data_IF_451896431823
#
_entry.id   IF_451896431823
#
_cell.length_a   1.000
_cell.length_b   1.000
_cell.length_c   1.000
_cell.angle_alpha   90.00
_cell.angle_beta   90.00
_cell.angle_gamma   90.00
#
_symmetry.space_group_name_H-M   'P 1'
#
loop_
_entity.id
_entity.type
_entity.pdbx_description
1 polymer ?
#
# COMPACT_ATOMS: atom_id res chain seq x y z
N UNK A 1 28.98 71.68 1.50
CA UNK A 1 28.27 70.69 0.55
C UNK A 1 26.94 70.40 1.41
N UNK A 2 25.81 70.59 0.76
CA UNK A 2 24.42 70.22 1.51
C UNK A 2 23.55 69.24 1.30
N UNK A 3 24.03 68.14 2.24
CA UNK A 3 24.11 66.33 2.18
C UNK A 3 21.90 66.06 2.32
N UNK A 4 21.15 67.80 2.19
CA UNK A 4 20.05 67.32 2.25
C UNK A 4 19.34 67.38 0.95
N UNK A 5 19.78 67.20 -0.45
CA UNK A 5 19.80 66.62 -1.88
C UNK A 5 19.78 65.69 -1.74
N UNK A 6 20.79 64.49 -1.68
CA UNK A 6 21.02 63.88 -1.54
C UNK A 6 19.87 62.22 -0.85
N UNK A 7 19.68 62.99 0.11
CA UNK A 7 18.63 62.20 1.21
C UNK A 7 17.31 61.92 0.59
N UNK A 8 16.71 62.20 -0.52
CA UNK A 8 15.51 62.04 -1.27
C UNK A 8 15.90 60.93 -2.55
N UNK A 9 17.12 60.79 -2.76
CA UNK A 9 17.18 60.30 -3.96
C UNK A 9 17.98 58.62 -3.00
N UNK A 10 18.08 58.37 -1.61
CA UNK A 10 18.54 57.10 -1.35
C UNK A 10 17.31 56.51 -0.64
N UNK A 11 16.31 57.67 -0.37
CA UNK A 11 14.59 57.07 0.48
C UNK A 11 13.50 57.07 -0.34
N UNK A 12 13.70 57.39 -1.52
CA UNK A 12 12.43 57.61 -2.45
C UNK A 12 11.52 58.57 -2.09
N UNK A 13 10.87 58.79 -3.23
CA UNK A 13 9.68 59.65 -2.40
C UNK A 13 8.32 59.07 -2.11
N UNK A 14 7.55 59.75 -1.12
CA UNK A 14 6.77 59.22 -0.16
C UNK A 14 5.47 58.26 -0.65
N UNK A 15 5.26 58.55 -2.31
CA UNK A 15 4.40 57.99 -2.98
C UNK A 15 4.90 56.44 -3.53
N UNK A 16 6.63 56.20 -3.43
CA UNK A 16 6.95 55.41 -4.30
C UNK A 16 7.45 54.31 -3.11
N UNK A 17 6.64 54.76 -1.58
CA UNK A 17 6.81 53.51 -0.57
C UNK A 17 5.72 52.65 -0.73
N UNK A 18 5.63 52.22 -1.71
CA UNK A 18 4.09 51.22 -2.06
C UNK A 18 3.91 50.02 -0.92
N UNK A 19 4.76 49.67 0.09
CA UNK A 19 4.19 49.13 1.44
C UNK A 19 5.31 50.11 2.69
N UNK A 20 4.59 50.06 3.53
CA UNK A 20 5.29 50.41 4.44
C UNK A 20 6.82 49.63 5.09
N UNK A 21 7.83 49.81 5.61
CA UNK A 21 8.67 48.79 5.80
C UNK A 21 8.20 47.65 7.08
N UNK A 22 7.08 48.13 7.67
CA UNK A 22 6.37 46.76 8.66
C UNK A 22 4.92 46.08 8.36
N UNK A 23 4.66 46.77 6.89
CA UNK A 23 3.68 45.94 6.66
C UNK A 23 4.02 45.14 5.42
N UNK A 24 5.62 45.65 4.93
CA UNK A 24 6.16 44.81 3.64
C UNK A 24 6.18 43.45 4.57
N UNK A 25 7.09 43.40 5.81
CA UNK A 25 7.46 41.95 6.38
C UNK A 25 6.77 41.48 6.87
N UNK A 26 5.03 42.04 7.42
CA UNK A 26 4.41 41.14 7.65
C UNK A 26 3.76 40.21 6.55
N UNK A 27 3.52 41.19 5.48
CA UNK A 27 2.99 40.40 4.18
C UNK A 27 4.09 39.20 3.58
N UNK A 28 5.48 39.61 3.27
CA UNK A 28 6.50 38.86 3.32
C UNK A 28 6.36 37.47 4.00
N UNK A 29 6.18 37.17 5.52
CA UNK A 29 6.44 36.57 6.55
C UNK A 29 4.69 35.52 5.95
N UNK A 30 3.81 36.06 5.93
CA UNK A 30 2.70 35.58 6.05
C UNK A 30 2.00 34.87 4.49
N UNK A 31 2.53 35.43 4.01
CA UNK A 31 2.66 34.44 2.50
C UNK A 31 3.43 33.26 2.33
N UNK A 32 4.95 33.60 2.80
CA UNK A 32 5.89 32.40 2.99
C UNK A 32 5.43 31.19 3.89
N UNK A 33 5.12 31.80 5.17
CA UNK A 33 4.57 30.56 6.30
C UNK A 33 3.15 30.05 5.58
N UNK A 34 2.18 30.37 5.18
CA UNK A 34 0.84 30.12 4.21
C UNK A 34 1.39 28.40 3.12
N UNK A 35 2.56 29.16 2.49
CA UNK A 35 3.08 28.52 1.43
C UNK A 35 3.45 27.09 1.79
N UNK A 36 4.36 27.18 3.07
CA UNK A 36 5.16 26.30 3.73
C UNK A 36 3.83 25.51 4.30
N UNK A 37 2.80 26.01 4.89
CA UNK A 37 2.14 25.14 5.65
C UNK A 37 1.46 24.05 4.84
N UNK A 38 1.18 24.80 3.67
CA UNK A 38 0.11 24.09 2.40
C UNK A 38 1.43 22.98 1.70
N UNK A 39 2.35 23.57 1.27
CA UNK A 39 3.28 22.45 1.20
C UNK A 39 3.96 21.24 2.02
N UNK A 40 3.40 21.58 2.79
CA UNK A 40 3.70 20.81 4.32
C UNK A 40 2.74 19.27 4.37
N UNK A 41 1.54 20.01 4.24
CA UNK A 41 0.18 19.59 3.97
C UNK A 41 0.30 18.46 3.08
N UNK A 42 0.46 18.97 1.54
CA UNK A 42 0.63 17.81 0.54
C UNK A 42 1.79 17.23 0.20
N UNK A 43 3.01 17.11 1.25
CA UNK A 43 3.90 16.30 1.37
C UNK A 43 3.80 15.25 2.53
N UNK A 44 3.06 15.61 3.68
CA UNK A 44 2.70 14.57 4.66
C UNK A 44 1.28 13.28 3.99
N UNK A 45 0.81 14.17 3.24
CA UNK A 45 -0.55 13.45 2.82
C UNK A 45 -0.08 12.46 1.08
N UNK A 46 0.83 12.95 0.65
CA UNK A 46 1.30 12.10 -0.08
C UNK A 46 2.39 10.79 0.33
N UNK A 47 3.14 11.24 1.74
CA UNK A 47 3.80 9.90 2.42
C UNK A 47 2.48 8.60 3.04
N UNK A 48 1.16 9.11 2.90
CA UNK A 48 0.12 8.40 3.33
C UNK A 48 -0.17 7.39 2.58
N UNK A 49 0.22 7.79 1.15
CA UNK A 49 -0.76 6.89 0.14
C UNK A 49 0.49 5.84 -0.50
N UNK A 50 1.63 5.20 0.18
CA UNK A 50 2.41 4.41 -0.01
C UNK A 50 2.82 3.20 1.11
N UNK A 51 1.29 2.70 1.04
CA UNK A 51 1.13 1.62 1.68
C UNK A 51 1.72 0.20 0.44
N UNK A 52 2.72 -0.76 1.07
CA UNK A 52 3.35 -1.02 0.28
C UNK A 52 2.50 -2.86 0.29
N UNK A 53 2.11 -2.52 -1.01
CA UNK A 53 1.38 -4.02 -1.64
C UNK A 53 2.07 -5.26 -1.77
N UNK A 54 1.63 -6.32 -0.82
CA UNK A 54 2.11 -7.31 -0.86
C UNK A 54 2.19 -8.01 -2.07
N UNK A 55 3.61 -8.33 -2.91
CA UNK A 55 4.00 -9.18 -4.13
C UNK A 55 3.93 -10.14 -3.78
N UNK A 56 3.63 -11.81 -4.42
CA UNK A 56 4.03 -13.04 -4.98
C UNK A 56 3.73 -13.57 -5.32
N UNK A 57 4.82 -14.47 -5.95
CA UNK A 57 4.77 -14.72 -7.83
C UNK A 57 3.71 -16.41 -6.94
N UNK A 58 3.17 -16.77 -7.63
CA UNK A 58 2.57 -17.78 -7.71
C UNK A 58 1.91 -18.72 -8.73
N UNK A 59 1.72 -19.83 -8.72
CA UNK A 59 2.11 -21.11 -9.99
C UNK A 59 0.37 -21.76 -9.47
N UNK A 60 -0.24 -21.75 -10.58
CA UNK A 60 -1.57 -22.77 -10.03
C UNK A 60 -1.82 -23.03 -11.14
N UNK A 61 -1.40 -24.98 -11.07
CA UNK A 61 -2.08 -25.80 -11.82
C UNK A 61 -3.37 -26.39 -11.46
N UNK A 62 -4.31 -26.28 -12.71
CA UNK A 62 -5.05 -27.53 -12.78
C UNK A 62 -5.96 -26.32 -12.85
N UNK A 63 -6.35 -25.72 -12.92
CA UNK A 63 -7.86 -24.48 -12.39
C UNK A 63 -8.94 -25.19 -13.50
N UNK A 64 -10.29 -24.82 -12.62
CA UNK A 64 -11.46 -25.40 -13.41
C UNK A 64 -11.38 -26.97 -13.39
N UNK A 65 -10.65 -27.88 -12.60
CA UNK A 65 -10.06 -29.34 -12.61
C UNK A 65 -10.62 -29.71 -11.04
N UNK A 66 -10.89 -31.37 -10.97
CA UNK A 66 -11.33 -32.00 -9.47
C UNK A 66 -10.12 -31.50 -8.32
N UNK A 67 -8.47 -31.14 -8.87
CA UNK A 67 -7.53 -31.22 -8.09
C UNK A 67 -6.76 -30.21 -8.90
N UNK A 68 -6.69 -29.09 -7.84
CA UNK A 68 -5.87 -27.77 -8.34
C UNK A 68 -4.56 -27.57 -7.21
N UNK A 69 -3.59 -27.35 -7.58
CA UNK A 69 -2.51 -27.60 -7.17
C UNK A 69 -1.74 -25.64 -7.18
N UNK A 70 -1.30 -25.10 -5.75
CA UNK A 70 -1.09 -24.15 -5.58
C UNK A 70 0.42 -24.24 -5.37
N UNK A 71 0.97 -23.68 -5.74
CA UNK A 71 2.68 -23.44 -5.61
C UNK A 71 3.13 -21.80 -5.25
N UNK A 72 4.08 -21.44 -4.50
CA UNK A 72 4.51 -19.93 -3.88
C UNK A 72 5.59 -20.51 -4.63
N UNK A 73 6.18 -19.62 -5.73
CA UNK A 73 7.41 -19.48 -7.02
C UNK A 73 8.26 -18.38 -6.49
N UNK A 74 7.71 -17.26 -5.66
CA UNK A 74 8.39 -16.42 -5.22
C UNK A 74 7.62 -15.17 -4.20
N UNK A 75 8.39 -14.99 -3.11
CA UNK A 75 7.98 -13.73 -2.41
C UNK A 75 7.90 -12.81 -2.50
N UNK A 76 8.56 -12.20 -3.73
CA UNK A 76 8.37 -10.85 -4.13
C UNK A 76 9.26 -9.82 -2.62
N UNK A 77 8.00 -9.34 -2.20
CA UNK A 77 7.99 -8.23 -1.23
C UNK A 77 7.16 -8.88 -0.13
N UNK A 78 6.41 -9.98 0.14
CA UNK A 78 5.43 -10.41 1.04
C UNK A 78 5.95 -11.52 1.96
N UNK A 79 5.79 -11.47 3.01
CA UNK A 79 6.00 -12.82 4.36
C UNK A 79 5.62 -14.02 4.36
N UNK A 80 4.36 -13.80 3.24
CA UNK A 80 3.88 -15.30 2.89
C UNK A 80 2.64 -15.36 2.05
N UNK A 81 1.98 -16.75 1.66
CA UNK A 81 0.67 -16.22 0.92
C UNK A 81 -0.38 -17.18 2.11
N UNK A 82 -1.45 -17.19 1.67
CA UNK A 82 -2.53 -17.89 2.47
C UNK A 82 -3.69 -17.94 1.14
N UNK A 83 -4.91 -19.17 1.68
CA UNK A 83 -5.71 -19.20 0.42
C UNK A 83 -6.77 -18.77 1.02
N UNK A 84 -8.03 -18.30 0.63
CA UNK A 84 -9.32 -17.65 0.91
C UNK A 84 -10.34 -18.62 0.23
N UNK A 85 -11.42 -18.56 0.74
CA UNK A 85 -12.60 -19.00 0.15
C UNK A 85 -13.16 -17.58 -0.51
N UNK A 86 -14.57 -18.09 -1.49
CA UNK A 86 -15.47 -17.12 -1.81
C UNK A 86 -16.28 -16.22 -0.67
N UNK A 87 -16.18 -17.05 0.39
CA UNK A 87 -16.93 -16.89 2.02
C UNK A 87 -15.88 -15.90 2.56
N UNK A 88 -14.71 -15.34 2.43
CA UNK A 88 -13.67 -14.62 2.78
C UNK A 88 -13.11 -15.49 3.97
N UNK A 89 -13.65 -16.66 4.29
CA UNK A 89 -12.67 -17.88 5.47
C UNK A 89 -11.72 -18.05 4.88
N UNK A 90 -10.31 -18.43 5.66
CA UNK A 90 -9.13 -18.64 5.15
C UNK A 90 -9.76 -19.85 5.33
N UNK A 91 -8.93 -20.79 4.24
CA UNK A 91 -8.59 -22.13 4.14
C UNK A 91 -8.07 -23.19 5.37
N UNK A 92 -8.32 -23.62 6.09
CA UNK A 92 -7.86 -24.75 6.62
C UNK A 92 -6.98 -26.16 5.99
N UNK A 93 -6.18 -26.30 6.94
CA UNK A 93 -5.58 -27.76 6.61
C UNK A 93 -6.32 -28.88 6.48
N UNK A 94 -7.27 -28.83 6.96
CA UNK A 94 -8.29 -30.04 7.13
C UNK A 94 -9.45 -29.66 6.14
N UNK A 95 -9.09 -29.31 5.36
CA UNK A 95 -9.76 -29.20 3.74
C UNK A 95 -8.46 -29.06 2.69
N UNK A 96 -7.61 -29.72 2.84
CA UNK A 96 -6.46 -30.11 1.84
C UNK A 96 -6.06 -31.48 1.75
N UNK A 97 -5.36 -31.94 1.05
CA UNK A 97 -5.39 -33.42 1.07
C UNK A 97 -4.13 -33.43 2.00
N UNK A 98 -4.04 -33.29 2.98
CA UNK A 98 -2.91 -32.83 4.26
C UNK A 98 -3.62 -33.40 5.20
N UNK A 99 -4.97 -33.04 5.43
CA UNK A 99 -5.78 -33.54 6.73
C UNK A 99 -5.07 -32.83 8.70
N UNK A 100 -4.66 -31.79 8.25
CA UNK A 100 -4.20 -31.21 9.57
C UNK A 100 -5.69 -30.42 10.18
N UNK A 101 -4.95 -29.48 11.52
CA UNK A 101 -5.62 -28.27 11.45
C UNK A 101 -4.83 -27.27 12.20
N UNK A 102 -5.05 -26.58 11.52
CA UNK A 102 -4.53 -25.03 11.24
C UNK A 102 -4.52 -24.00 9.80
N UNK A 103 -4.65 -22.72 9.49
CA UNK A 103 -4.89 -22.20 8.39
C UNK A 103 -3.42 -22.77 7.36
N UNK A 104 -4.35 -22.74 5.96
CA UNK A 104 -3.06 -22.95 4.82
C UNK A 104 -2.40 -22.04 4.71
N UNK A 105 -1.08 -21.92 5.40
CA UNK A 105 0.11 -20.71 4.99
C UNK A 105 1.26 -21.65 4.25
N UNK A 106 1.65 -20.74 3.46
CA UNK A 106 2.97 -20.95 2.37
C UNK A 106 4.09 -19.86 2.79
N UNK A 107 4.98 -19.65 3.42
CA UNK A 107 6.09 -19.12 3.97
C UNK A 107 7.07 -19.52 2.98
N UNK A 108 7.62 -20.79 2.45
CA UNK A 108 8.81 -21.20 1.75
C UNK A 108 8.47 -20.99 0.26
N UNK A 109 9.59 -20.35 -0.06
CA UNK A 109 9.50 -20.34 -1.84
C UNK A 109 9.46 -22.33 -2.13
N UNK A 110 8.84 -22.75 -3.56
CA UNK A 110 8.36 -24.35 -3.50
C UNK A 110 7.02 -24.77 -2.67
N UNK A 111 6.83 -24.53 -1.60
CA UNK A 111 6.34 -24.85 -1.01
C UNK A 111 4.50 -25.14 -1.58
N UNK A 112 3.80 -26.11 -2.01
CA UNK A 112 2.77 -26.60 -2.66
C UNK A 112 1.83 -27.02 -1.80
N UNK A 113 0.26 -26.08 -2.17
CA UNK A 113 -0.58 -26.78 -1.55
C UNK A 113 -1.72 -27.70 -2.62
N UNK A 114 -2.34 -28.66 -2.18
CA UNK A 114 -3.48 -29.78 -3.31
C UNK A 114 -4.59 -28.85 -2.80
N UNK A 115 -5.68 -28.82 -3.09
CA UNK A 115 -7.13 -29.09 -2.94
C UNK A 115 -7.94 -30.08 -3.95
N UNK A 116 -8.45 -30.59 -3.18
CA UNK A 116 -9.57 -31.13 -4.18
C UNK A 116 -11.10 -31.23 -3.62
N UNK A 117 -11.64 -30.99 -4.34
CA UNK A 117 -13.86 -30.43 -4.94
C UNK A 117 -13.74 -32.00 -3.90
N UNK A 118 -14.12 -31.23 -2.53
CA UNK A 118 -15.20 -32.51 -1.48
C UNK A 118 -16.61 -32.47 -2.17
N UNK A 119 -17.25 -31.56 -2.72
CA UNK A 119 -18.68 -31.52 -2.65
C UNK A 119 -18.66 -31.10 -4.32
N UNK A 120 -20.22 -31.60 -4.69
CA UNK A 120 -20.72 -31.50 -5.99
C UNK A 120 -20.54 -29.98 -6.44
N UNK A 121 -19.85 -29.27 -6.68
CA UNK A 121 -20.01 -27.75 -7.15
C UNK A 121 -18.73 -27.34 -7.93
N UNK A 122 -18.83 -25.87 -8.04
CA UNK A 122 -17.74 -24.79 -8.46
C UNK A 122 -17.38 -24.55 -7.09
N UNK A 123 -15.74 -24.36 -6.50
CA UNK A 123 -15.49 -23.85 -5.20
C UNK A 123 -14.93 -22.61 -5.71
N UNK A 124 -15.03 -21.65 -5.30
CA UNK A 124 -14.07 -20.34 -6.05
C UNK A 124 -12.96 -20.18 -4.40
N UNK A 125 -11.79 -20.16 -5.08
CA UNK A 125 -10.64 -20.02 -3.92
C UNK A 125 -10.03 -18.41 -4.55
N UNK A 126 -9.24 -17.84 -3.92
CA UNK A 126 -8.39 -16.65 -3.94
C UNK A 126 -7.40 -17.06 -2.97
N UNK A 127 -5.88 -16.74 -3.54
CA UNK A 127 -4.50 -16.83 -3.05
C UNK A 127 -4.24 -15.02 -2.81
N UNK A 128 -3.87 -14.71 -0.94
CA UNK A 128 -3.75 -13.86 -1.00
C UNK A 128 -2.66 -13.68 -0.09
N UNK A 129 -1.62 -12.90 -0.51
CA UNK A 129 0.10 -12.14 -0.07
C UNK A 129 -0.15 -11.35 1.05
N UNK A 130 0.34 -12.18 1.94
CA UNK A 130 0.53 -10.93 3.03
C UNK A 130 2.01 -10.48 3.76
N UNK A 131 1.88 -9.22 3.96
CA UNK A 131 3.27 -8.50 4.92
C UNK A 131 2.94 -8.48 7.02
N UNK A 132 3.55 -9.34 7.24
CA UNK A 132 3.54 -9.27 8.56
C UNK A 132 3.99 -10.70 9.17
N UNK A 133 4.02 -10.44 10.55
CA UNK A 133 4.47 -12.24 11.32
C UNK A 133 3.77 -13.03 10.80
N UNK A 134 2.64 -13.24 10.60
CA UNK A 134 1.51 -14.73 10.06
C UNK A 134 0.44 -14.13 9.33
N UNK A 135 0.36 -15.23 8.91
CA UNK A 135 -1.01 -15.02 7.61
C UNK A 135 -2.47 -14.87 8.80
N UNK A 136 -2.47 -15.15 9.99
CA UNK A 136 -3.30 -14.13 11.18
C UNK A 136 -3.26 -12.77 11.71
N UNK A 137 -2.05 -12.16 11.51
CA UNK A 137 -1.63 -10.81 11.49
C UNK A 137 -1.59 -9.89 10.53
N UNK A 138 -3.10 -9.87 10.24
CA UNK A 138 -3.28 -8.87 9.16
C UNK A 138 -3.09 -7.35 8.69
N UNK A 139 -1.26 -7.08 8.79
CA UNK A 139 -0.91 -5.41 8.72
C UNK A 139 -1.35 -5.15 7.31
N UNK A 140 -0.95 -5.86 6.20
CA UNK A 140 -1.03 -5.52 4.70
C UNK A 140 -1.48 -7.22 3.94
N UNK A 141 -2.35 -6.76 3.08
CA UNK A 141 -2.89 -7.99 2.25
C UNK A 141 -3.60 -7.48 1.02
N UNK A 142 -2.92 -8.36 -0.22
CA UNK A 142 -2.84 -8.38 -1.50
C UNK A 142 -3.20 -9.35 -2.48
N UNK A 143 -4.55 -9.35 -2.98
CA UNK A 143 -5.30 -10.65 -3.58
C UNK A 143 -4.44 -10.62 -5.05
N UNK A 144 -3.52 -11.83 -4.75
CA UNK A 144 -2.93 -11.93 -6.14
C UNK A 144 -2.99 -13.00 -6.92
N UNK A 145 -3.63 -13.83 -6.70
CA UNK A 145 -4.56 -14.58 -7.90
C UNK A 145 -5.90 -14.99 -7.62
N UNK A 146 -6.92 -15.68 -8.43
CA UNK A 146 -7.96 -16.15 -8.33
C UNK A 146 -8.06 -17.68 -9.32
N UNK A 147 -8.68 -18.67 -8.31
CA UNK A 147 -8.90 -19.96 -9.22
C UNK A 147 -10.25 -20.83 -8.91
N UNK A 148 -10.64 -21.29 -9.63
CA UNK A 148 -11.99 -22.62 -9.49
C UNK A 148 -11.03 -23.95 -9.22
N UNK A 149 -11.86 -24.62 -7.95
CA UNK A 149 -12.07 -25.93 -8.06
C UNK A 149 -13.61 -26.60 -8.93
N UNK A 150 -13.37 -27.55 -9.73
CA UNK A 150 -14.74 -27.88 -9.97
C UNK A 150 -14.79 -29.97 -9.92
N UNK A 151 -15.78 -30.60 -9.60
CA UNK A 151 -15.98 -31.64 -9.84
C UNK A 151 -15.72 -32.42 -10.91
#
# INVERSE_FOLDING_TARGET
MDLKQYRSKLIGNKDERAVSPVIGVILMVAITVILAAVIAAFVLDLGQGMDEEAQAGIDIEGDESSEVSVQLTSLGNADGIYITKSDGTKLTESETASGGSGTVDLTDVGASVTLTSGNAGADSYSVVAYIGDNADSTDTTTVVNSFEVTT
#
